data_IF_333614787838
#
_entry.id   IF_333614787838
#
_cell.length_a   1.000
_cell.length_b   1.000
_cell.length_c   1.000
_cell.angle_alpha   90.00
_cell.angle_beta   90.00
_cell.angle_gamma   90.00
#
_symmetry.space_group_name_H-M   'P 1'
#
loop_
_entity.id
_entity.type
_entity.pdbx_description
1 polymer ?
#
# COMPACT_ATOMS: atom_id res chain seq x y z
N UNK A 1 12.25 32.52 -5.74
CA UNK A 1 12.49 32.99 -7.13
C UNK A 1 12.41 32.50 -8.15
N UNK A 2 11.73 31.52 -8.50
CA UNK A 2 10.62 30.47 -9.55
C UNK A 2 9.46 31.87 -9.11
N UNK A 3 8.86 31.36 -8.23
CA UNK A 3 7.25 31.73 -7.88
C UNK A 3 7.19 33.62 -7.70
N UNK A 4 8.95 34.06 -7.79
CA UNK A 4 8.84 35.49 -7.74
C UNK A 4 8.93 35.72 -9.04
N UNK A 5 9.54 35.47 -9.92
CA UNK A 5 9.69 35.72 -11.81
C UNK A 5 7.89 35.07 -12.17
N UNK A 6 7.27 33.95 -11.44
CA UNK A 6 6.16 33.98 -12.42
C UNK A 6 5.01 34.90 -12.27
N UNK A 7 4.93 35.41 -10.53
CA UNK A 7 4.40 36.82 -10.38
C UNK A 7 4.63 37.73 -10.96
N UNK A 8 6.02 38.25 -10.83
CA UNK A 8 6.61 39.46 -11.82
C UNK A 8 6.11 39.10 -13.05
N UNK A 9 6.05 38.14 -13.89
CA UNK A 9 5.45 38.32 -15.02
C UNK A 9 4.03 38.29 -15.26
N UNK A 10 3.09 37.62 -14.03
CA UNK A 10 1.79 37.78 -14.09
C UNK A 10 0.87 39.05 -13.65
N UNK A 11 1.71 39.52 -12.85
CA UNK A 11 1.35 41.16 -12.55
C UNK A 11 1.63 42.48 -13.46
N UNK A 12 2.60 41.70 -14.66
CA UNK A 12 3.03 42.93 -15.53
C UNK A 12 4.08 43.60 -15.04
N UNK A 13 4.65 43.33 -14.29
CA UNK A 13 5.91 44.05 -13.57
C UNK A 13 6.95 44.17 -14.13
N UNK A 14 7.63 45.63 -14.74
CA UNK A 14 8.50 46.02 -15.55
C UNK A 14 9.86 46.02 -14.72
N UNK A 15 9.82 46.29 -13.22
CA UNK A 15 10.74 46.29 -12.23
C UNK A 15 12.15 45.76 -12.92
N UNK A 16 13.49 46.52 -12.77
CA UNK A 16 14.26 45.65 -12.64
C UNK A 16 15.08 44.78 -12.07
N UNK A 17 14.26 45.18 -10.62
CA UNK A 17 14.82 44.04 -9.28
C UNK A 17 13.69 44.26 -8.66
N UNK A 18 13.20 42.49 -8.18
CA UNK A 18 12.21 41.94 -7.59
C UNK A 18 12.27 41.30 -5.96
N UNK A 19 12.17 41.32 -5.77
CA UNK A 19 12.40 40.35 -4.32
C UNK A 19 11.44 39.52 -4.03
N UNK A 20 11.91 38.58 -3.24
CA UNK A 20 10.95 37.27 -2.53
C UNK A 20 9.77 37.84 -1.40
N UNK A 21 8.74 37.57 -1.91
CA UNK A 21 7.74 38.06 -0.79
C UNK A 21 7.29 36.77 -0.14
N UNK A 22 6.57 36.95 1.09
CA UNK A 22 6.46 36.18 1.81
C UNK A 22 5.21 35.10 0.99
N UNK A 23 4.15 35.56 0.28
CA UNK A 23 3.50 34.60 -0.43
C UNK A 23 4.56 33.84 -1.56
N UNK A 24 5.67 34.08 -2.17
CA UNK A 24 6.27 33.21 -2.62
C UNK A 24 7.11 32.33 -1.95
N UNK A 25 7.58 32.34 -0.70
CA UNK A 25 8.15 31.37 0.17
C UNK A 25 6.71 30.74 0.82
N UNK A 26 5.99 31.07 1.25
CA UNK A 26 4.62 29.46 1.86
C UNK A 26 4.45 29.14 0.77
N UNK A 27 4.22 29.64 -0.73
CA UNK A 27 3.87 29.14 -1.52
C UNK A 27 4.77 27.87 -1.89
N UNK A 28 6.16 27.93 -2.22
CA UNK A 28 7.11 27.23 -2.14
C UNK A 28 6.99 25.77 -0.88
N UNK A 29 6.92 26.37 0.42
CA UNK A 29 6.85 25.82 1.57
C UNK A 29 5.46 24.76 1.57
N UNK A 30 4.56 25.72 1.36
CA UNK A 30 3.15 24.29 1.13
C UNK A 30 3.49 23.21 0.16
N UNK A 31 3.89 23.84 -0.94
CA UNK A 31 3.76 22.68 -2.28
C UNK A 31 4.87 21.67 -1.52
N UNK A 32 6.30 22.03 -1.04
CA UNK A 32 7.11 21.36 -0.42
C UNK A 32 6.21 19.97 0.26
N UNK A 33 5.57 20.92 1.07
CA UNK A 33 4.82 20.00 2.50
C UNK A 33 4.10 19.04 2.12
N UNK A 34 3.38 19.33 0.80
CA UNK A 34 2.31 18.16 0.17
C UNK A 34 2.74 17.67 -0.97
N UNK A 35 3.99 17.81 -1.06
CA UNK A 35 4.95 16.68 -1.79
C UNK A 35 5.66 15.77 -0.76
N UNK A 36 5.68 16.19 -0.21
CA UNK A 36 6.19 14.96 1.09
C UNK A 36 5.69 14.61 1.48
N UNK A 37 4.02 14.85 1.80
CA UNK A 37 2.83 14.05 2.42
C UNK A 37 2.34 12.87 1.14
N UNK A 38 2.27 13.33 -0.14
CA UNK A 38 2.22 12.80 -1.46
C UNK A 38 3.31 11.51 -1.83
N UNK A 39 4.53 11.59 -1.21
CA UNK A 39 5.86 10.70 -1.45
C UNK A 39 5.51 10.01 -0.34
N UNK A 40 5.21 10.12 1.12
CA UNK A 40 4.89 9.09 2.03
C UNK A 40 3.84 8.01 1.87
N UNK A 41 2.78 8.56 1.27
CA UNK A 41 1.64 8.10 0.78
C UNK A 41 1.90 7.07 -0.31
N UNK A 42 2.92 7.53 -1.60
CA UNK A 42 3.22 6.47 -2.32
C UNK A 42 4.33 5.61 -1.83
N UNK A 43 4.96 5.89 -0.84
CA UNK A 43 5.99 4.91 -0.40
C UNK A 43 5.62 3.45 0.14
N UNK A 44 4.26 4.25 1.04
CA UNK A 44 3.51 3.30 1.90
C UNK A 44 2.81 2.27 1.13
N UNK A 45 2.26 2.84 -0.26
CA UNK A 45 1.27 2.23 -0.91
C UNK A 45 2.11 1.38 -2.39
N UNK A 46 3.41 1.64 -2.41
CA UNK A 46 4.12 0.94 -2.99
C UNK A 46 4.33 -0.50 -2.94
N UNK A 47 4.15 -1.51 -3.68
CA UNK A 47 4.47 -2.57 -3.00
C UNK A 47 5.95 -3.50 -2.30
N UNK A 48 6.13 -2.85 -0.77
CA UNK A 48 6.76 -3.69 -0.53
C UNK A 48 7.81 -4.17 -1.57
N UNK A 49 8.62 -3.97 -1.87
CA UNK A 49 9.72 -4.97 -2.82
C UNK A 49 10.69 -5.77 -1.88
N UNK A 50 9.56 -6.82 -1.49
CA UNK A 50 9.87 -8.05 -0.62
C UNK A 50 9.09 -8.85 -1.02
N UNK A 51 7.47 -8.19 -0.49
CA UNK A 51 6.41 -9.22 -0.74
C UNK A 51 5.96 -10.13 -2.25
N UNK A 52 6.78 -10.01 -2.64
CA UNK A 52 6.17 -11.24 -3.97
C UNK A 52 5.94 -12.54 -3.24
N UNK A 53 4.79 -12.61 -2.34
CA UNK A 53 4.61 -13.45 -1.92
C UNK A 53 2.88 -13.54 -2.17
N UNK A 54 2.11 -14.80 -1.85
CA UNK A 54 0.73 -15.12 -2.25
C UNK A 54 0.10 -13.62 -1.54
N UNK A 55 0.45 -12.55 -1.06
CA UNK A 55 -0.34 -11.53 -0.99
C UNK A 55 -0.52 -10.09 -1.51
N UNK A 56 0.37 -10.16 -2.51
CA UNK A 56 0.34 -9.31 -3.74
C UNK A 56 -1.09 -8.55 -4.10
N UNK A 57 -2.28 -9.53 -3.85
CA UNK A 57 -3.39 -8.65 -4.36
C UNK A 57 -4.66 -8.25 -3.61
N UNK A 58 -4.19 -7.54 -2.54
CA UNK A 58 -5.29 -6.22 -1.58
C UNK A 58 -5.06 -6.73 0.16
N UNK A 59 -5.22 -5.87 0.89
CA UNK A 59 -5.64 -5.80 2.01
C UNK A 59 -6.22 -7.38 2.90
N UNK A 60 -7.53 -7.83 1.73
CA UNK A 60 -8.11 -8.65 2.12
C UNK A 60 -7.56 -10.00 2.10
N UNK A 61 -6.51 -9.97 1.41
CA UNK A 61 -6.06 -11.22 1.27
C UNK A 61 -5.15 -11.70 3.01
N UNK A 62 -4.88 -10.80 3.07
CA UNK A 62 -3.99 -10.49 4.48
C UNK A 62 -4.87 -10.54 5.34
N UNK A 63 -5.97 -9.84 5.49
CA UNK A 63 -6.77 -9.79 6.63
C UNK A 63 -7.61 -11.47 6.64
N UNK A 64 -8.01 -11.91 5.48
CA UNK A 64 -8.14 -13.49 5.10
C UNK A 64 -7.52 -14.45 5.74
N UNK A 65 -5.90 -14.22 5.68
CA UNK A 65 -4.62 -15.24 6.65
C UNK A 65 -4.72 -14.64 7.91
N UNK A 66 -5.13 -13.99 8.67
CA UNK A 66 -4.22 -13.42 9.72
C UNK A 66 -6.40 -13.85 10.59
N UNK A 67 -6.78 -13.97 9.82
CA UNK A 67 -8.18 -14.68 10.74
C UNK A 67 -8.12 -16.19 10.56
N UNK A 68 -7.51 -16.65 9.81
CA UNK A 68 -6.75 -18.18 9.89
C UNK A 68 -6.79 -18.68 11.43
N UNK A 69 -7.21 -19.80 11.89
CA UNK A 69 -6.68 -20.27 13.03
C UNK A 69 -4.91 -20.56 12.85
N UNK A 70 -4.56 -20.98 13.69
CA UNK A 70 -2.58 -21.62 13.66
C UNK A 70 -3.33 -23.27 12.79
N UNK A 71 -4.14 -23.50 13.40
CA UNK A 71 -4.11 -25.06 13.28
C UNK A 71 -5.54 -25.15 11.90
N UNK A 72 -6.06 -25.33 10.95
CA UNK A 72 -7.59 -25.13 10.10
C UNK A 72 -7.49 -26.83 9.10
N UNK A 73 -8.97 -26.69 9.32
CA UNK A 73 -8.85 -27.62 7.77
C UNK A 73 -9.35 -26.94 6.26
N UNK A 74 -9.35 -27.14 5.69
CA UNK A 74 -9.80 -26.78 4.22
C UNK A 74 -11.14 -26.19 3.69
N UNK A 75 -12.10 -26.65 4.58
CA UNK A 75 -13.45 -26.54 4.94
C UNK A 75 -13.57 -24.77 5.46
N UNK A 76 -13.22 -25.09 6.74
CA UNK A 76 -13.47 -24.21 7.68
C UNK A 76 -11.84 -22.76 6.63
N UNK A 77 -11.28 -22.82 5.96
CA UNK A 77 -10.45 -21.63 5.33
C UNK A 77 -11.60 -21.02 4.15
N UNK A 78 -12.51 -22.39 3.61
CA UNK A 78 -13.11 -21.83 2.63
C UNK A 78 -14.26 -20.81 3.50
N UNK A 79 -15.14 -21.20 4.05
CA UNK A 79 -15.86 -20.19 5.75
C UNK A 79 -16.06 -19.02 5.79
N UNK A 80 -14.40 -19.19 6.02
CA UNK A 80 -13.27 -18.16 6.68
C UNK A 80 -13.02 -16.71 5.04
N UNK A 81 -12.60 -17.94 4.34
CA UNK A 81 -12.94 -16.67 2.80
C UNK A 81 -13.95 -16.21 2.27
N UNK A 82 -14.57 -17.03 2.44
CA UNK A 82 -16.71 -16.15 2.42
C UNK A 82 -16.73 -15.07 2.74
N UNK A 83 -16.25 -14.77 4.04
CA UNK A 83 -15.97 -13.80 5.03
C UNK A 83 -15.45 -12.97 4.67
N UNK A 84 -14.63 -12.48 3.64
CA UNK A 84 -13.58 -11.71 2.95
C UNK A 84 -13.69 -11.55 1.55
N UNK A 85 -14.71 -12.02 1.08
CA UNK A 85 -15.01 -11.86 -0.72
C UNK A 85 -14.29 -12.55 -1.27
N UNK A 86 -13.79 -13.68 -0.60
CA UNK A 86 -13.01 -14.96 -1.44
C UNK A 86 -13.50 -16.17 -1.85
N UNK A 87 -13.68 -15.82 -3.42
CA UNK A 87 -14.15 -17.25 -3.89
C UNK A 87 -13.27 -18.73 -3.24
N UNK A 88 -14.17 -19.85 -3.39
CA UNK A 88 -13.43 -21.38 -2.81
C UNK A 88 -12.33 -21.48 -3.72
N UNK A 89 -11.86 -21.34 -5.39
CA UNK A 89 -11.10 -21.54 -5.94
C UNK A 89 -9.98 -20.93 -5.34
N UNK A 90 -10.43 -19.54 -5.44
CA UNK A 90 -9.38 -17.85 -4.98
C UNK A 90 -8.56 -18.76 -3.74
N UNK A 91 -9.39 -19.12 -2.74
CA UNK A 91 -8.79 -20.08 -1.03
C UNK A 91 -8.07 -20.76 -1.43
N UNK A 92 -8.27 -21.86 -2.35
CA UNK A 92 -7.64 -23.15 -2.49
C UNK A 92 -6.38 -22.78 -3.44
N UNK A 93 -5.74 -21.47 -4.06
CA UNK A 93 -4.86 -21.03 -5.07
C UNK A 93 -3.92 -20.63 -4.20
N UNK A 94 -4.63 -19.72 -3.16
CA UNK A 94 -3.98 -18.95 -2.07
C UNK A 94 -2.79 -20.11 -0.85
N UNK A 95 -4.39 -21.10 -0.73
CA UNK A 95 -3.24 -22.10 0.37
C UNK A 95 -1.94 -22.94 -0.31
N UNK A 96 -1.99 -22.89 -1.57
CA UNK A 96 -1.07 -23.30 -2.16
C UNK A 96 -0.05 -22.34 -2.54
N UNK A 97 -0.34 -21.28 -2.46
CA UNK A 97 1.35 -20.59 -2.80
C UNK A 97 1.52 -20.00 -1.57
N UNK A 98 1.14 -20.10 -0.03
CA UNK A 98 1.36 -19.90 0.77
C UNK A 98 2.26 -21.39 1.20
N UNK A 99 2.19 -22.38 1.05
CA UNK A 99 2.64 -23.93 1.52
C UNK A 99 4.09 -23.45 1.33
N UNK A 100 4.71 -24.32 2.14
CA UNK A 100 6.26 -24.43 2.27
C UNK A 100 7.25 -22.97 3.21
N UNK A 101 6.28 -21.55 3.06
CA UNK A 101 6.91 -20.36 3.64
C UNK A 101 6.00 -20.03 4.50
N UNK A 102 4.29 -20.14 4.72
CA UNK A 102 3.66 -19.63 5.76
C UNK A 102 2.68 -20.39 6.24
N UNK A 103 2.15 -21.49 5.50
CA UNK A 103 1.82 -22.88 6.05
C UNK A 103 2.48 -24.38 5.86
N UNK A 104 2.23 -25.07 6.69
CA UNK A 104 2.23 -26.72 6.36
C UNK A 104 1.85 -27.04 6.49
N UNK A 105 1.77 -28.51 5.62
CA UNK A 105 0.70 -29.77 5.49
C UNK A 105 0.54 -30.58 6.51
N UNK A 106 0.25 -30.89 7.56
CA UNK A 106 1.15 -32.16 8.21
C UNK A 106 0.12 -33.04 7.82
N UNK A 107 -1.20 -33.40 7.35
CA UNK A 107 -1.95 -34.16 7.12
C UNK A 107 -2.89 -33.23 5.80
N UNK A 108 -3.40 -34.56 4.76
CA UNK A 108 -4.20 -33.96 3.56
C UNK A 108 -5.65 -33.32 4.14
N UNK A 109 -6.06 -31.86 3.46
CA UNK A 109 -6.53 -31.50 4.01
C UNK A 109 -6.68 -30.22 5.35
N UNK A 110 -5.74 -30.71 5.86
CA UNK A 110 -5.25 -29.98 7.55
C UNK A 110 -4.04 -29.40 7.12
N UNK A 111 -4.22 -27.64 7.54
CA UNK A 111 -3.22 -26.89 7.33
C UNK A 111 -2.53 -26.03 8.77
N UNK A 112 -1.39 -25.83 8.48
CA UNK A 112 -0.75 -25.27 10.13
C UNK A 112 0.30 -24.14 9.71
N UNK A 113 0.05 -22.50 10.46
CA UNK A 113 0.68 -21.71 10.33
C UNK A 113 2.41 -21.83 10.77
N UNK A 114 3.02 -21.54 9.87
CA UNK A 114 4.42 -21.50 10.00
C UNK A 114 4.73 -20.02 11.02
N UNK A 115 4.95 -20.51 12.55
CA UNK A 115 5.26 -19.15 13.19
C UNK A 115 6.79 -18.67 13.06
#
# INVERSE_FOLDING_TARGET
MIFTAIRKFASNDYHKEVYCLDIDFETALTLTKTYIQHSIIMFTNLPKQGEQGPFKSGENKKKFFDALPNKFQRKEAIEIGKKFDIGERSVGNFLKSCLGKYLTQPKTGFYEKIL
#
